data_IF_112889633550
#
_entry.id   IF_112889633550
#
_cell.length_a   1.000
_cell.length_b   1.000
_cell.length_c   1.000
_cell.angle_alpha   90.00
_cell.angle_beta   90.00
_cell.angle_gamma   90.00
#
_symmetry.space_group_name_H-M   'P 1'
#
loop_
_entity.id
_entity.type
_entity.pdbx_description
1 polymer ?
#
# COMPACT_ATOMS: atom_id res chain seq x y z
N UNK A 1 1.17 10.50 -0.48
CA UNK A 1 1.51 9.60 -1.49
C UNK A 1 2.02 8.02 -1.64
N UNK A 2 0.73 6.91 -2.43
CA UNK A 2 1.02 5.86 -1.67
C UNK A 2 2.19 5.41 -3.33
N UNK A 3 3.23 4.72 -2.47
CA UNK A 3 3.83 3.97 -3.38
C UNK A 3 4.13 2.42 -3.68
N UNK A 4 3.54 1.56 -4.50
CA UNK A 4 3.19 0.70 -4.75
C UNK A 4 4.21 0.01 -5.68
N UNK A 5 4.93 -0.97 -5.13
CA UNK A 5 6.25 -2.00 -5.53
C UNK A 5 5.71 -3.06 -6.18
N UNK A 6 5.46 -3.28 -7.01
CA UNK A 6 5.29 -4.51 -7.45
C UNK A 6 6.67 -5.27 -8.19
N UNK A 7 6.70 -7.02 -7.22
CA UNK A 7 7.63 -7.57 -7.12
C UNK A 7 7.53 -8.88 -6.66
N UNK A 8 8.98 -9.13 -6.14
CA UNK A 8 8.82 -10.83 -5.41
C UNK A 8 10.20 -11.85 -5.48
N UNK A 9 10.80 -12.41 -4.37
CA UNK A 9 11.77 -13.09 -4.41
C UNK A 9 12.33 -13.50 -4.87
N UNK A 10 11.82 -14.15 -6.18
CA UNK A 10 12.03 -14.70 -7.59
C UNK A 10 12.46 -14.25 -8.68
N UNK A 11 12.44 -12.34 -8.20
CA UNK A 11 12.50 -11.20 -9.50
C UNK A 11 14.63 -11.09 -9.26
N UNK A 12 15.03 -11.76 -10.06
CA UNK A 12 16.44 -10.90 -10.16
C UNK A 12 17.13 -9.84 -10.22
N UNK A 13 15.57 -8.58 -11.09
CA UNK A 13 15.86 -7.33 -11.21
C UNK A 13 15.21 -6.51 -10.26
N UNK A 14 14.55 -7.10 -9.23
CA UNK A 14 13.73 -6.44 -8.16
C UNK A 14 14.99 -5.82 -6.95
N UNK A 15 16.27 -6.20 -6.63
CA UNK A 15 17.18 -5.47 -5.74
C UNK A 15 17.43 -4.63 -6.30
N UNK A 16 17.70 -3.92 -7.63
CA UNK A 16 17.80 -2.52 -8.23
C UNK A 16 16.30 -1.57 -7.62
N UNK A 17 15.64 -1.61 -7.77
CA UNK A 17 14.40 -1.14 -6.92
C UNK A 17 14.44 -1.08 -5.20
N UNK A 18 14.77 -1.65 -5.21
CA UNK A 18 14.82 -2.30 -3.45
C UNK A 18 16.17 -0.77 -2.76
N UNK A 19 16.61 -1.22 -3.95
CA UNK A 19 17.89 -0.10 -3.22
C UNK A 19 17.39 1.30 -3.34
N UNK A 20 17.09 1.83 -4.46
CA UNK A 20 16.51 2.97 -4.62
C UNK A 20 15.47 3.35 -3.71
N UNK A 21 13.97 2.55 -3.30
CA UNK A 21 13.70 2.71 -2.00
C UNK A 21 14.16 2.74 -0.71
N UNK A 22 15.24 1.98 -0.26
CA UNK A 22 16.23 2.14 0.87
C UNK A 22 16.44 3.59 0.75
N UNK A 23 17.32 3.83 -0.14
CA UNK A 23 18.01 5.60 -0.18
C UNK A 23 16.49 6.35 0.13
N UNK A 24 15.57 6.33 -0.61
CA UNK A 24 14.53 6.89 0.00
C UNK A 24 13.90 7.10 1.40
N UNK A 25 13.69 6.16 1.65
CA UNK A 25 13.14 5.46 3.39
C UNK A 25 14.22 6.07 4.27
N UNK A 26 15.56 6.81 3.66
CA UNK A 26 16.68 7.26 4.58
C UNK A 26 16.74 8.62 4.72
N UNK A 27 16.20 9.09 3.39
CA UNK A 27 15.75 11.00 3.23
C UNK A 27 14.87 10.91 4.09
N UNK A 28 15.22 11.80 5.49
CA UNK A 28 14.44 12.49 6.76
C UNK A 28 13.14 13.24 5.79
N UNK A 29 13.69 13.94 4.61
CA UNK A 29 12.55 15.23 4.04
C UNK A 29 11.61 14.62 3.23
N UNK A 30 11.57 12.91 3.42
CA UNK A 30 10.73 12.25 2.35
C UNK A 30 9.56 11.21 3.40
N UNK A 31 10.36 10.99 4.60
CA UNK A 31 9.39 9.96 5.63
C UNK A 31 8.15 10.91 5.65
N UNK A 32 7.80 11.52 5.94
CA UNK A 32 6.08 12.23 5.88
C UNK A 32 5.47 11.73 4.55
N UNK A 33 5.80 11.97 3.27
CA UNK A 33 5.16 12.56 1.93
C UNK A 33 4.83 11.21 1.16
N UNK A 34 5.35 9.44 1.89
CA UNK A 34 4.72 8.97 1.27
C UNK A 34 4.32 7.77 2.01
N UNK A 35 4.03 6.44 1.52
CA UNK A 35 3.76 5.41 2.38
C UNK A 35 3.79 4.12 1.49
N UNK A 36 4.92 3.15 1.25
CA UNK A 36 5.23 2.05 0.64
C UNK A 36 4.37 0.88 0.95
N UNK A 37 4.05 0.19 0.11
CA UNK A 37 3.31 -1.17 -0.24
C UNK A 37 3.85 -2.17 -0.94
N UNK A 38 4.46 -2.87 -0.44
CA UNK A 38 5.46 -4.13 -1.57
C UNK A 38 4.28 -5.35 -2.20
N UNK A 39 3.77 -5.44 -3.00
CA UNK A 39 3.17 -6.38 -3.83
C UNK A 39 4.15 -7.56 -4.27
N UNK A 40 4.15 -8.61 -3.25
CA UNK A 40 5.13 -9.72 -4.39
C UNK A 40 3.81 -10.58 -4.65
N UNK A 41 3.75 -10.23 -5.91
CA UNK A 41 2.85 -11.22 -6.86
C UNK A 41 4.18 -11.43 -8.17
N UNK A 42 5.42 -12.26 -8.03
CA UNK A 42 6.13 -12.18 -9.34
C UNK A 42 5.93 -13.71 -9.25
N UNK A 43 5.90 -14.45 -7.83
CA UNK A 43 5.34 -15.89 -8.26
C UNK A 43 4.77 -16.20 -6.66
N UNK A 44 3.83 -17.18 -7.09
CA UNK A 44 3.44 -17.31 -5.69
C UNK A 44 3.99 -18.73 -4.45
N UNK A 45 4.85 -18.93 -5.01
CA UNK A 45 5.77 -20.04 -3.83
C UNK A 45 6.94 -18.89 -2.85
N UNK A 46 6.69 -17.46 -3.38
CA UNK A 46 6.88 -16.27 -2.17
C UNK A 46 6.69 -16.63 -1.27
N UNK A 47 7.15 -16.27 0.07
CA UNK A 47 6.87 -16.65 0.93
C UNK A 47 6.10 -15.12 2.22
N UNK A 48 6.49 -13.88 0.88
CA UNK A 48 5.47 -12.85 1.51
C UNK A 48 4.74 -12.70 -0.32
N UNK A 49 3.92 -13.48 -0.87
CA UNK A 49 2.89 -13.36 -1.82
C UNK A 49 1.59 -13.67 -0.74
N UNK A 50 0.65 -13.04 -1.60
CA UNK A 50 -0.48 -12.68 -1.38
C UNK A 50 -1.49 -13.01 -2.38
N UNK A 51 -2.64 -13.14 -2.15
CA UNK A 51 -4.13 -12.59 -2.72
C UNK A 51 -4.09 -11.30 -3.32
N UNK A 52 -4.42 -10.43 -2.20
CA UNK A 52 -4.17 -9.18 -2.21
C UNK A 52 -2.77 -8.37 -3.00
N UNK A 53 -1.49 -8.71 -2.79
CA UNK A 53 -0.52 -8.59 -3.91
C UNK A 53 -0.88 -8.44 -5.28
N UNK A 54 -1.06 -10.19 -5.12
CA UNK A 54 -1.50 -10.82 -6.96
C UNK A 54 -2.51 -9.56 -7.52
N UNK A 55 -3.73 -9.69 -7.17
CA UNK A 55 -4.51 -8.37 -6.92
C UNK A 55 -4.46 -6.86 -7.65
N UNK A 56 -3.52 -6.22 -6.84
CA UNK A 56 -2.73 -4.80 -6.83
C UNK A 56 -1.78 -4.75 -8.19
N UNK A 57 -0.98 -6.16 -8.32
CA UNK A 57 -0.11 -5.87 -9.47
C UNK A 57 -0.97 -6.47 -10.75
N UNK A 58 -2.05 -7.33 -11.39
CA UNK A 58 -3.19 -6.98 -11.66
C UNK A 58 -3.59 -6.35 -12.34
N UNK A 59 -3.67 -5.16 -11.15
CA UNK A 59 -4.67 -3.73 -11.45
C UNK A 59 -3.64 -3.16 -11.85
N UNK A 60 -2.38 -2.86 -11.52
CA UNK A 60 -1.47 -1.28 -11.29
C UNK A 60 -0.53 -1.73 -12.22
N UNK A 61 0.22 -2.94 -11.99
CA UNK A 61 1.52 -3.03 -12.68
C UNK A 61 1.94 -2.97 -14.08
N UNK A 62 2.82 -2.84 -14.61
CA UNK A 62 2.63 -2.38 -16.37
C UNK A 62 3.02 -3.95 -17.04
N UNK A 63 3.30 -4.76 -16.26
CA UNK A 63 3.92 -6.12 -16.76
C UNK A 63 5.03 -6.38 -16.34
N UNK A 64 5.62 -5.65 -16.00
CA UNK A 64 7.54 -5.95 -15.87
C UNK A 64 7.29 -5.54 -14.63
N UNK A 65 8.76 -6.61 -13.79
CA UNK A 65 9.15 -6.49 -12.98
C UNK A 65 10.64 -5.92 -13.15
N UNK A 66 11.21 -5.47 -11.32
CA UNK A 66 9.88 -4.54 -10.71
C UNK A 66 9.70 -3.47 -11.68
N UNK A 67 8.43 -2.85 -10.87
CA UNK A 67 7.88 -2.02 -11.37
C UNK A 67 7.24 -1.11 -9.82
N UNK A 68 7.43 0.36 -10.14
CA UNK A 68 6.80 1.42 -8.97
C UNK A 68 5.30 2.21 -9.84
N UNK A 69 4.48 2.14 -8.85
CA UNK A 69 3.06 3.11 -9.09
C UNK A 69 3.02 3.60 -8.44
N UNK A 70 1.74 4.46 -8.30
CA UNK A 70 1.41 5.95 -7.46
C UNK A 70 0.20 6.14 -7.61
N UNK A 71 -0.52 5.82 -6.48
CA UNK A 71 -1.94 6.78 -5.87
C UNK A 71 -2.47 5.65 -6.45
N UNK A 72 -2.44 4.53 -6.77
CA UNK A 72 -3.59 3.27 -7.07
C UNK A 72 -3.91 3.68 -8.99
N UNK A 73 -2.92 4.19 -9.50
CA UNK A 73 -2.90 4.35 -10.91
C UNK A 73 -2.29 3.62 -11.93
N UNK A 74 -1.93 3.12 -12.94
CA UNK A 74 -0.96 2.87 -13.81
C UNK A 74 0.06 3.68 -14.36
N UNK A 75 0.36 4.39 -13.55
CA UNK A 75 1.50 6.23 -13.65
C UNK A 75 2.20 5.04 -12.95
N UNK A 76 3.68 4.79 -13.79
CA UNK A 76 5.22 3.71 -13.14
C UNK A 76 6.23 4.45 -13.53
N UNK A 77 7.29 4.08 -13.11
CA UNK A 77 8.32 4.36 -13.18
C UNK A 77 9.53 3.47 -12.86
N UNK A 78 9.03 2.34 -13.18
CA UNK A 78 9.66 1.10 -13.51
C UNK A 78 11.00 0.90 -12.39
N UNK A 79 12.01 0.69 -12.47
CA UNK A 79 12.96 0.48 -11.71
C UNK A 79 13.76 1.92 -11.81
N UNK A 80 13.54 3.11 -11.55
CA UNK A 80 14.13 4.03 -12.03
C UNK A 80 15.20 4.28 -10.59
N UNK A 81 15.81 5.52 -11.05
CA UNK A 81 16.89 5.90 -9.54
C UNK A 81 16.46 6.88 -8.79
N UNK A 82 16.53 7.07 -7.53
CA UNK A 82 15.97 7.32 -6.70
C UNK A 82 15.57 9.03 -6.72
N UNK A 83 16.10 9.81 -7.64
CA UNK A 83 16.02 11.27 -7.99
C UNK A 83 15.08 11.09 -8.73
N UNK A 84 14.29 10.25 -10.20
CA UNK A 84 13.21 10.49 -10.50
C UNK A 84 12.08 9.93 -9.65
N UNK A 85 12.27 9.02 -8.56
CA UNK A 85 10.88 8.83 -7.69
C UNK A 85 10.65 9.79 -6.76
N UNK A 86 11.75 10.64 -6.34
CA UNK A 86 11.46 11.48 -5.09
C UNK A 86 10.90 13.02 -5.86
N UNK A 87 11.40 13.31 -7.56
CA UNK A 87 10.36 14.60 -8.44
C UNK A 87 9.15 13.79 -8.37
N UNK A 88 8.82 12.32 -8.69
CA UNK A 88 7.05 12.34 -8.88
C UNK A 88 6.79 12.19 -7.67
N UNK A 89 7.36 12.10 -6.35
CA UNK A 89 6.58 12.08 -4.86
C UNK A 89 6.36 13.93 -5.11
N UNK A 90 7.17 14.75 -5.58
CA UNK A 90 7.10 15.97 -5.55
C UNK A 90 5.90 16.65 -6.00
N UNK A 91 6.00 16.11 -7.22
CA UNK A 91 5.09 16.57 -8.29
C UNK A 91 3.67 16.20 -7.95
N UNK A 92 3.31 14.97 -6.98
CA UNK A 92 1.86 14.50 -6.52
C UNK A 92 2.00 14.89 -5.24
N UNK A 93 2.70 15.55 -4.35
CA UNK A 93 2.87 16.66 -3.16
C UNK A 93 2.08 17.53 -3.42
N UNK A 94 2.19 18.41 -4.28
CA UNK A 94 1.33 19.79 -4.47
C UNK A 94 0.22 19.97 -3.82
N UNK A 95 -0.51 18.96 -4.17
CA UNK A 95 -2.27 19.05 -4.00
C UNK A 95 -1.90 19.01 -2.04
N UNK A 96 -2.99 19.67 -1.63
CA UNK A 96 -3.49 19.38 -0.39
C UNK A 96 -4.58 17.96 -0.47
N UNK A 97 -4.35 17.24 0.94
CA UNK A 97 -4.92 16.43 1.40
C UNK A 97 -6.15 16.21 0.80
N UNK A 98 -7.50 15.60 0.87
CA UNK A 98 -8.87 15.89 0.55
C UNK A 98 -9.39 14.80 1.82
N UNK A 99 -8.81 14.86 2.85
CA UNK A 99 -9.79 14.28 4.10
C UNK A 99 -8.28 14.11 5.42
N UNK A 100 -8.29 14.24 6.53
CA UNK A 100 -7.85 13.93 7.83
C UNK A 100 -8.38 12.28 8.04
N UNK A 101 -7.39 12.04 8.57
CA UNK A 101 -8.15 10.24 8.68
C UNK A 101 -7.02 10.08 10.17
N UNK A 102 -8.44 9.41 11.08
CA UNK A 102 -7.91 8.83 12.64
C UNK A 102 -8.84 7.44 12.38
N UNK A 103 -7.52 6.35 12.93
CA UNK A 103 -8.40 5.21 13.02
C UNK A 103 -7.41 4.66 14.43
N UNK A 104 -8.18 3.73 15.12
CA UNK A 104 -7.83 2.38 15.89
C UNK A 104 -8.10 1.23 15.30
N UNK A 105 -7.10 0.40 16.09
CA UNK A 105 -7.14 -0.82 15.95
C UNK A 105 -6.93 -1.55 17.35
N UNK A 106 -8.14 -2.65 17.25
CA UNK A 106 -7.97 -3.61 18.23
C UNK A 106 -8.00 -4.83 18.14
N UNK A 107 -7.28 -5.77 18.30
CA UNK A 107 -7.35 -7.57 18.57
C UNK A 107 -7.71 -8.27 18.96
N UNK A 108 -8.39 -8.78 18.82
CA UNK A 108 -9.80 -9.80 19.53
C UNK A 108 -9.01 -11.62 19.11
N UNK A 109 -8.62 -11.99 19.57
CA UNK A 109 -8.23 -13.57 19.07
C UNK A 109 -7.29 -13.15 17.73
N UNK A 110 -8.12 -14.27 16.61
CA UNK A 110 -7.67 -14.05 15.35
C UNK A 110 -7.99 -12.84 14.46
N UNK A 111 -8.77 -11.71 14.88
CA UNK A 111 -9.14 -10.53 14.07
C UNK A 111 -8.58 -9.17 14.85
N UNK A 112 -9.04 -8.57 13.53
CA UNK A 112 -8.52 -7.11 14.16
C UNK A 112 -9.82 -6.25 13.54
N UNK A 113 -10.10 -5.64 14.77
CA UNK A 113 -10.98 -4.66 15.06
C UNK A 113 -10.76 -3.25 14.23
N UNK A 114 -10.96 -2.45 13.33
CA UNK A 114 -10.27 -1.28 12.38
C UNK A 114 -11.45 -0.30 12.70
N UNK A 115 -11.28 0.58 13.09
CA UNK A 115 -12.42 1.28 13.55
C UNK A 115 -11.69 2.93 12.56
N UNK A 116 -12.16 3.31 11.42
CA UNK A 116 -11.85 4.86 10.79
C UNK A 116 -13.13 5.70 11.07
N UNK A 117 -12.22 6.78 11.10
CA UNK A 117 -13.05 7.89 10.89
C UNK A 117 -12.37 9.24 9.66
N UNK A 118 -13.09 9.67 9.35
CA UNK A 118 -12.56 10.79 8.00
C UNK A 118 -13.12 12.10 8.67
N UNK A 119 -12.64 13.02 8.04
CA UNK A 119 -12.91 14.68 8.18
C UNK A 119 -12.72 15.15 6.46
N UNK A 120 -13.77 15.63 6.15
CA UNK A 120 -13.23 15.89 4.56
C UNK A 120 -12.66 17.41 4.73
N UNK A 121 -12.04 17.24 3.86
CA UNK A 121 -11.08 18.87 4.10
C UNK A 121 -11.83 19.57 2.75
N UNK A 122 -12.89 18.69 1.89
CA UNK A 122 -13.63 19.54 0.69
C UNK A 122 -14.49 18.59 0.34
N UNK A 123 -15.93 19.27 -0.36
CA UNK A 123 -17.06 18.38 -0.73
C UNK A 123 -16.28 17.14 -1.72
N UNK A 124 -16.66 16.23 -1.52
CA UNK A 124 -16.26 14.84 -2.71
C UNK A 124 -16.90 13.39 -2.04
N UNK A 125 -17.34 12.68 -2.58
CA UNK A 125 -17.40 11.41 -2.52
C UNK A 125 -16.19 10.53 -1.94
N UNK A 126 -16.19 10.06 -0.63
CA UNK A 126 -15.17 9.62 -0.20
C UNK A 126 -15.17 7.55 -0.38
N UNK A 127 -14.13 7.27 -0.12
CA UNK A 127 -13.71 6.12 0.33
C UNK A 127 -13.00 5.48 1.36
N UNK A 128 -13.03 4.86 2.16
CA UNK A 128 -12.66 4.32 3.11
C UNK A 128 -11.65 2.79 2.53
N UNK A 129 -10.38 2.30 2.57
CA UNK A 129 -9.76 1.35 2.29
C UNK A 129 -8.87 0.94 3.52
N UNK A 130 -8.65 -0.06 3.85
CA UNK A 130 -8.13 -0.89 5.34
C UNK A 130 -7.46 -2.07 4.62
N UNK A 131 -5.53 -2.05 4.75
CA UNK A 131 -5.39 -2.90 4.63
C UNK A 131 -4.42 -3.32 5.98
N UNK A 132 -4.03 -4.69 5.73
CA UNK A 132 -2.90 -5.31 5.99
C UNK A 132 -1.74 -5.83 6.00
N UNK A 133 -0.27 -5.17 6.52
CA UNK A 133 1.00 -5.31 5.97
C UNK A 133 1.59 -5.77 7.09
N UNK A 134 2.85 -6.88 6.52
CA UNK A 134 3.41 -7.74 7.38
C UNK A 134 5.45 -7.01 6.83
N UNK A 135 5.53 -6.78 8.03
CA UNK A 135 7.36 -6.31 8.22
C UNK A 135 8.14 -7.90 8.16
N UNK A 136 9.38 -7.74 8.05
CA UNK A 136 10.72 -8.54 8.09
C UNK A 136 10.02 -9.82 8.06
N UNK A 137 9.66 -10.15 6.50
CA UNK A 137 9.69 -11.56 5.98
C UNK A 137 10.84 -12.23 5.94
N UNK A 138 11.95 -13.02 5.99
CA UNK A 138 12.58 -13.59 5.70
C UNK A 138 12.18 -14.56 4.91
N UNK A 139 13.22 -14.17 3.68
CA UNK A 139 13.00 -14.95 2.77
C UNK A 139 14.37 -14.81 1.15
N UNK A 140 15.30 -15.83 0.80
CA UNK A 140 16.42 -15.28 -0.34
C UNK A 140 15.64 -14.73 -1.22
N UNK A 141 16.37 -13.55 -1.71
CA UNK A 141 15.87 -12.52 -2.70
C UNK A 141 16.84 -13.48 -3.86
N UNK A 142 16.27 -13.64 -5.46
CA UNK A 142 17.18 -13.56 -6.57
C UNK A 142 18.10 -12.34 -6.81
N UNK A 143 18.82 -12.30 -7.09
CA UNK A 143 20.33 -11.19 -7.65
C UNK A 143 20.07 -10.46 -6.62
N UNK A 144 19.73 -10.52 -5.17
CA UNK A 144 20.20 -9.39 -4.31
C UNK A 144 21.82 -9.61 -4.27
N UNK A 145 22.51 -8.19 -3.79
CA UNK A 145 23.57 -8.01 -3.63
C UNK A 145 24.12 -6.94 -1.99
N UNK A 146 23.43 -7.65 -1.51
CA UNK A 146 23.14 -6.78 -0.15
C UNK A 146 22.28 -7.80 0.99
N UNK A 147 22.69 -8.40 2.19
CA UNK A 147 21.97 -9.36 3.36
C UNK A 147 20.46 -9.08 3.68
N UNK A 148 20.51 -7.25 3.61
CA UNK A 148 19.11 -6.81 4.15
C UNK A 148 18.21 -7.10 3.06
N UNK A 149 18.52 -7.01 1.55
CA UNK A 149 17.30 -7.37 0.75
C UNK A 149 16.69 -8.84 0.84
N UNK A 150 16.86 -9.74 1.52
CA UNK A 150 16.70 -11.07 1.77
C UNK A 150 15.77 -10.81 3.18
N UNK A 151 15.27 -9.69 3.63
CA UNK A 151 14.00 -9.17 4.42
C UNK A 151 13.33 -8.35 4.15
N UNK A 152 11.86 -8.38 3.45
CA UNK A 152 10.95 -7.85 3.23
C UNK A 152 9.89 -7.66 3.88
N UNK A 153 9.65 -6.45 4.15
CA UNK A 153 8.64 -5.43 4.92
C UNK A 153 7.69 -4.73 3.77
N UNK A 154 6.51 -4.10 4.60
CA UNK A 154 5.52 -3.54 4.38
C UNK A 154 4.51 -4.34 2.96
N UNK A 155 4.92 -5.47 3.43
CA UNK A 155 4.53 -6.77 1.65
C UNK A 155 2.88 -6.65 2.76
N UNK A 156 1.89 -6.15 1.17
CA UNK A 156 0.24 -6.66 1.54
C UNK A 156 -0.14 -8.03 1.67
N UNK A 157 -0.72 -8.31 3.06
CA UNK A 157 -1.13 -9.17 3.22
C UNK A 157 -3.15 -9.65 2.89
N UNK A 158 -3.69 -8.84 3.49
CA UNK A 158 -5.03 -8.93 3.05
C UNK A 158 -5.46 -7.53 3.19
N UNK A 159 -6.37 -6.84 2.53
CA UNK A 159 -7.50 -5.81 1.41
C UNK A 159 -8.65 -6.33 2.21
N UNK A 160 -9.44 -5.73 3.12
CA UNK A 160 -10.88 -5.68 3.54
C UNK A 160 -11.75 -5.21 2.09
N UNK A 161 -13.24 -5.36 2.59
CA UNK A 161 -13.99 -5.54 1.57
C UNK A 161 -14.39 -6.65 0.77
N UNK A 162 -15.96 -7.05 0.97
CA UNK A 162 -16.33 -7.78 -0.28
C UNK A 162 -16.47 -8.07 -1.53
N UNK A 163 -15.86 -7.42 -2.21
CA UNK A 163 -15.35 -7.41 -3.64
C UNK A 163 -14.28 -6.71 -4.09
N UNK A 164 -13.66 -6.97 -4.81
CA UNK A 164 -11.79 -6.28 -5.56
C UNK A 164 -11.74 -4.96 -5.54
N UNK A 165 -12.98 -4.49 -6.50
CA UNK A 165 -13.05 -3.23 -6.43
C UNK A 165 -13.09 -2.35 -5.12
N UNK A 166 -13.60 -3.03 -3.91
CA UNK A 166 -14.14 -2.24 -2.33
C UNK A 166 -12.81 -2.84 -1.34
N UNK A 167 -11.91 -3.79 -2.07
CA UNK A 167 -10.36 -4.22 -1.65
C UNK A 167 -9.47 -3.36 -2.24
N UNK A 168 -9.99 -2.54 -3.51
CA UNK A 168 -8.52 -2.04 -3.78
C UNK A 168 -8.96 -0.44 -3.16
N UNK A 169 -10.10 0.10 -3.88
CA UNK A 169 -10.36 1.58 -3.32
C UNK A 169 -11.26 1.79 -2.33
N UNK A 170 -11.41 0.79 -1.33
CA UNK A 170 -12.18 1.08 0.00
C UNK A 170 -14.20 0.81 -0.53
N UNK A 171 -14.34 1.01 1.04
CA UNK A 171 -15.73 1.00 0.81
C UNK A 171 -16.10 2.50 0.62
N UNK A 172 -17.35 2.49 0.00
CA UNK A 172 -17.88 3.91 -0.15
C UNK A 172 -18.37 4.94 1.23
N UNK A 173 -18.44 6.09 1.40
CA UNK A 173 -19.36 6.55 2.00
C UNK A 173 -19.93 7.74 1.51
N UNK A 174 -20.62 8.54 2.00
CA UNK A 174 -21.46 9.41 1.61
C UNK A 174 -20.87 10.67 0.96
N UNK A 175 -21.36 11.77 0.29
CA UNK A 175 -21.14 12.68 0.35
C UNK A 175 -20.97 13.23 1.60
N UNK A 176 -19.48 14.36 1.54
CA UNK A 176 -19.61 14.73 2.60
C UNK A 176 -18.70 16.41 2.33
N UNK A 177 -19.51 17.24 2.77
CA UNK A 177 -19.18 18.55 2.89
C UNK A 177 -18.00 18.73 3.48
N UNK A 178 -17.03 19.98 3.10
CA UNK A 178 -16.05 20.17 4.14
C UNK A 178 -16.50 20.34 5.43
N UNK A 179 -15.40 19.97 6.29
CA UNK A 179 -14.97 19.70 7.24
C UNK A 179 -16.62 18.70 8.24
N UNK A 180 -17.13 18.03 7.61
CA UNK A 180 -18.15 16.64 8.13
C UNK A 180 -17.30 15.82 7.95
N UNK A 181 -17.86 15.01 8.55
CA UNK A 181 -17.19 13.48 9.15
C UNK A 181 -17.61 12.60 8.84
N UNK A 182 -17.02 11.28 8.55
CA UNK A 182 -17.79 9.66 8.59
C UNK A 182 -16.70 8.99 8.65
N UNK A 183 -17.39 8.15 9.46
CA UNK A 183 -17.15 6.55 10.27
C UNK A 183 -17.39 5.47 9.92
N UNK A 184 -16.22 4.30 9.90
CA UNK A 184 -16.43 3.01 9.25
C UNK A 184 -15.77 1.77 10.07
N UNK A 185 -16.43 0.79 9.93
CA UNK A 185 -15.40 -0.50 10.77
C UNK A 185 -15.19 -1.26 9.80
N UNK A 186 -13.89 -1.93 10.21
CA UNK A 186 -14.00 -3.15 9.28
C UNK A 186 -13.63 -4.43 10.28
N UNK A 187 -13.70 -5.67 10.06
CA UNK A 187 -13.12 -6.96 10.64
C UNK A 187 -12.48 -7.63 9.72
N UNK A 188 -11.53 -7.83 10.46
CA UNK A 188 -9.88 -8.24 9.29
C UNK A 188 -9.60 -9.59 9.87
N UNK A 189 -9.99 -10.85 9.41
CA UNK A 189 -9.01 -12.01 9.85
C UNK A 189 -7.81 -12.05 9.42
N UNK A 190 -6.96 -12.39 10.84
CA UNK A 190 -5.57 -12.82 10.87
C UNK A 190 -5.32 -14.24 10.29
N UNK A 191 -4.47 -14.28 9.21
CA UNK A 191 -4.11 -15.59 8.53
C UNK A 191 -3.19 -16.73 9.51
N UNK A 192 -3.34 -17.85 9.77
CA UNK A 192 -1.93 -18.31 10.31
C UNK A 192 -0.73 -18.67 9.42
N UNK A 193 0.21 -18.29 9.95
CA UNK A 193 1.41 -18.12 9.04
C UNK A 193 2.07 -16.76 9.08
N UNK A 194 1.10 -15.91 9.13
CA UNK A 194 1.60 -14.25 9.66
C UNK A 194 2.18 -13.63 10.65
N UNK A 195 3.51 -13.23 10.88
CA UNK A 195 3.84 -12.44 12.45
C UNK A 195 3.10 -11.87 12.58
N UNK A 196 2.07 -11.70 13.57
CA UNK A 196 1.27 -10.54 13.82
C UNK A 196 2.14 -9.50 14.66
N UNK A 197 2.85 -9.94 15.30
CA UNK A 197 3.52 -8.87 16.34
C UNK A 197 4.39 -8.27 14.94
N UNK A 198 4.62 -8.79 14.16
CA UNK A 198 5.00 -7.59 12.24
C UNK A 198 3.99 -6.91 11.90
N UNK A 199 2.63 -7.19 11.84
CA UNK A 199 1.79 -6.74 11.43
C UNK A 199 1.39 -5.20 11.35
N UNK A 200 1.35 -4.53 10.47
CA UNK A 200 0.96 -2.92 10.69
C UNK A 200 -1.04 -3.01 9.88
N UNK A 201 -1.55 -1.99 10.38
CA UNK A 201 -2.83 -1.65 9.51
C UNK A 201 -2.67 -0.43 8.57
N UNK A 202 -2.58 -0.27 7.57
CA UNK A 202 -2.99 1.03 6.81
C UNK A 202 -4.32 1.47 6.34
N UNK A 203 -4.81 2.53 6.22
CA UNK A 203 -5.45 2.96 6.07
C UNK A 203 -5.53 4.31 4.84
N UNK A 204 -6.21 3.99 3.48
CA UNK A 204 -6.66 5.06 2.67
C UNK A 204 -7.78 5.40 2.66
N UNK A 205 -7.92 6.69 1.73
CA UNK A 205 -8.84 8.07 1.46
C UNK A 205 -8.66 7.91 0.37
N UNK A 206 -9.81 7.62 -0.51
CA UNK A 206 -9.87 7.84 -1.70
C UNK A 206 -10.81 8.67 -2.20
N UNK A 207 -10.82 9.69 -3.13
CA UNK A 207 -11.80 10.69 -3.60
C UNK A 207 -12.35 10.06 -4.55
N UNK A 208 -13.46 9.63 -4.61
CA UNK A 208 -14.64 8.97 -5.59
C UNK A 208 -14.20 9.56 -7.37
N UNK A 209 -13.94 9.30 -8.14
CA UNK A 209 -13.76 10.12 -9.47
C UNK A 209 -14.99 9.53 -10.53
N UNK A 210 -15.56 10.53 -10.88
CA UNK A 210 -16.84 10.23 -11.86
C UNK A 210 -16.63 9.05 -12.38
N UNK A 211 -15.94 8.53 -12.73
CA UNK A 211 -15.68 7.14 -13.63
C UNK A 211 -15.62 6.05 -12.29
N UNK A 212 -15.86 6.02 -11.20
CA UNK A 212 -16.57 5.15 -10.16
C UNK A 212 -14.68 4.48 -9.45
N UNK A 213 -13.98 5.15 -9.85
CA UNK A 213 -12.35 4.42 -9.34
C UNK A 213 -12.08 5.19 -8.05
#
# INVERSE_FOLDING_TARGET
ILLLQHTGTACPNCPQLMASLKTLAEDDSYTAKYQHVAAHSYNQSDPAYSKAAENLSQAFCSGYYPDLTFNLTKESTGTSPVDVIKSHIDDLHKDAADAGIAASVLQTGSNLGVNVQIKAARENKYRIAVWVLEDGIRAKQDGAFEDWMSTHSNAVRVMAGSTLNLRIYGENVDVLKKGETASKSFVIALEDGWNVENCKVMVLVNAATDDGR
#
